data_IF_748611298863
#
_entry.id   IF_748611298863
#
_cell.length_a   1.000
_cell.length_b   1.000
_cell.length_c   1.000
_cell.angle_alpha   90.00
_cell.angle_beta   90.00
_cell.angle_gamma   90.00
#
_symmetry.space_group_name_H-M   'P 1'
#
loop_
_entity.id
_entity.type
_entity.pdbx_description
1 polymer ?
#
# COMPACT_ATOMS: atom_id res chain seq x y z
N UNK A 1 48.35 24.01 4.67
CA UNK A 1 47.04 24.54 4.21
C UNK A 1 45.66 23.70 4.47
N UNK A 2 45.15 23.78 5.76
CA UNK A 2 44.21 22.99 6.72
C UNK A 2 43.11 23.26 5.57
N UNK A 3 41.94 22.23 5.45
CA UNK A 3 40.49 22.59 4.95
C UNK A 3 39.68 22.98 5.49
N UNK A 4 38.93 23.99 5.79
CA UNK A 4 37.79 24.64 6.58
C UNK A 4 36.69 22.80 7.35
N UNK A 5 36.63 23.41 7.92
CA UNK A 5 35.42 22.30 8.85
C UNK A 5 33.80 22.64 7.53
N UNK A 6 33.82 21.23 7.67
CA UNK A 6 32.13 21.43 7.11
C UNK A 6 30.79 22.20 7.93
N UNK A 7 29.78 23.07 7.82
CA UNK A 7 28.94 23.33 8.66
C UNK A 7 27.98 22.07 9.10
N UNK A 8 28.09 21.77 10.14
CA UNK A 8 26.68 21.18 11.10
C UNK A 8 25.42 21.77 10.77
N UNK A 9 24.85 21.22 9.01
CA UNK A 9 23.68 21.52 9.09
C UNK A 9 23.00 20.85 10.18
N UNK A 10 22.13 21.48 11.59
CA UNK A 10 21.03 21.29 11.91
C UNK A 10 19.87 20.88 11.26
N UNK A 11 19.86 19.78 12.25
CA UNK A 11 18.56 18.49 11.46
C UNK A 11 17.25 19.73 11.33
N UNK A 12 16.79 19.98 10.68
CA UNK A 12 15.72 20.04 9.98
C UNK A 12 14.60 19.04 10.70
N UNK A 13 13.88 19.32 11.85
CA UNK A 13 12.88 18.06 12.09
C UNK A 13 11.57 17.99 11.49
N UNK A 14 11.41 17.75 10.15
CA UNK A 14 10.07 17.53 9.41
C UNK A 14 9.46 16.42 10.39
N UNK A 15 8.35 16.40 10.49
CA UNK A 15 7.42 15.24 11.62
C UNK A 15 7.72 13.95 10.39
N UNK A 16 8.68 12.84 11.28
CA UNK A 16 9.19 11.63 11.22
C UNK A 16 7.65 10.88 10.59
N UNK A 17 7.43 10.69 9.08
CA UNK A 17 6.28 10.26 8.64
C UNK A 17 6.78 9.04 9.36
N UNK A 18 5.33 8.26 9.79
CA UNK A 18 4.87 6.71 10.20
C UNK A 18 6.05 6.07 9.26
N UNK A 19 6.65 5.13 10.36
CA UNK A 19 7.35 3.78 9.64
C UNK A 19 6.34 3.07 9.30
N UNK A 20 6.22 2.51 7.85
CA UNK A 20 5.19 1.20 8.12
C UNK A 20 6.21 0.17 7.48
N UNK A 21 5.20 -0.95 8.03
CA UNK A 21 6.02 -2.55 8.08
C UNK A 21 4.79 -2.70 7.44
N UNK A 22 5.67 -3.71 6.21
CA UNK A 22 4.60 -4.68 4.75
C UNK A 22 4.75 -6.21 5.17
N UNK A 23 3.79 -6.94 5.15
CA UNK A 23 3.42 -8.24 4.91
C UNK A 23 4.07 -8.62 3.47
N UNK A 24 4.44 -10.44 4.01
CA UNK A 24 5.42 -11.00 3.23
C UNK A 24 4.12 -11.63 2.02
N UNK A 25 3.10 -10.70 1.76
CA UNK A 25 1.85 -11.18 0.66
C UNK A 25 2.13 -10.00 0.10
N UNK A 26 2.62 -8.71 0.49
CA UNK A 26 2.81 -7.88 -0.47
C UNK A 26 3.76 -8.06 -1.67
N UNK A 27 3.09 -7.63 -2.63
CA UNK A 27 4.47 -7.65 -4.27
C UNK A 27 2.90 -7.83 -5.22
N UNK A 28 4.02 -8.25 -6.60
CA UNK A 28 3.38 -8.26 -7.89
C UNK A 28 2.43 -9.43 -7.81
N UNK A 29 1.53 -9.35 -8.56
CA UNK A 29 0.44 -9.96 -8.90
C UNK A 29 0.13 -9.96 -10.31
N UNK A 30 0.50 -10.77 -11.04
CA UNK A 30 -0.33 -11.24 -12.32
C UNK A 30 -1.03 -12.28 -12.82
N UNK A 31 -2.15 -11.45 -13.69
CA UNK A 31 -2.79 -12.81 -14.10
C UNK A 31 -3.47 -11.95 -15.49
N UNK A 32 -3.77 -12.98 -16.74
CA UNK A 32 -4.20 -12.70 -17.69
C UNK A 32 -3.46 -11.50 -18.39
N UNK A 33 -2.21 -11.22 -18.54
CA UNK A 33 -1.79 -10.27 -19.23
C UNK A 33 -1.51 -8.78 -18.06
N UNK A 34 -2.39 -8.55 -17.12
CA UNK A 34 -2.37 -7.48 -16.00
C UNK A 34 -1.79 -7.69 -14.73
N UNK A 35 -1.00 -6.95 -14.69
CA UNK A 35 0.02 -6.88 -13.60
C UNK A 35 -0.33 -5.54 -12.54
N UNK A 36 -0.30 -5.85 -11.30
CA UNK A 36 -0.96 -5.09 -10.12
C UNK A 36 0.43 -5.13 -9.09
N UNK A 37 0.13 -4.23 -7.93
CA UNK A 37 0.97 -3.89 -6.83
C UNK A 37 -0.19 -4.17 -5.79
N UNK A 38 0.28 -5.51 -4.75
CA UNK A 38 -0.75 -5.71 -3.45
C UNK A 38 0.01 -5.09 -2.06
N UNK A 39 -0.33 -4.05 -1.79
CA UNK A 39 0.48 -3.29 -0.66
C UNK A 39 -0.50 -3.55 0.64
N UNK A 40 0.20 -4.60 1.51
CA UNK A 40 -0.22 -5.02 2.51
C UNK A 40 0.50 -4.20 3.58
N UNK A 41 0.09 -3.42 4.30
CA UNK A 41 0.69 -2.44 5.86
C UNK A 41 0.32 -1.78 6.96
N UNK A 42 1.43 -1.73 7.79
CA UNK A 42 0.61 -1.21 8.64
C UNK A 42 1.86 -0.16 9.70
N UNK A 43 1.13 0.52 10.73
CA UNK A 43 2.15 1.05 11.53
C UNK A 43 3.41 0.19 12.02
N UNK A 44 4.24 -0.01 12.32
CA UNK A 44 5.70 -0.70 12.09
C UNK A 44 5.80 -0.36 13.67
N UNK A 45 5.90 -1.06 14.05
CA UNK A 45 6.11 -1.86 15.86
C UNK A 45 5.01 -1.59 16.75
N UNK A 46 3.80 -1.29 15.72
CA UNK A 46 2.34 -1.65 16.53
C UNK A 46 1.82 -3.14 15.89
N UNK A 47 0.53 -3.26 16.70
CA UNK A 47 -0.66 -4.27 16.62
C UNK A 47 -1.44 -3.69 16.05
N UNK A 48 -1.80 -2.80 15.22
CA UNK A 48 -2.53 -1.62 14.83
C UNK A 48 -3.24 -3.30 13.76
N UNK A 49 -4.16 -2.82 12.99
CA UNK A 49 -4.91 -3.50 11.82
C UNK A 49 -3.93 -3.31 10.09
N UNK A 50 -4.07 -4.03 9.63
CA UNK A 50 -3.63 -3.93 8.36
C UNK A 50 -4.22 -3.20 7.08
N UNK A 51 -3.86 -2.14 6.36
CA UNK A 51 -4.09 -1.78 5.00
C UNK A 51 -3.94 -2.79 3.75
N UNK A 52 -4.81 -2.71 2.84
CA UNK A 52 -4.23 -3.10 2.02
C UNK A 52 -5.00 -2.02 0.91
N UNK A 53 -4.23 -1.96 -0.04
CA UNK A 53 -3.51 -1.14 -1.11
C UNK A 53 -3.59 -1.98 -2.16
N UNK A 54 -4.41 -1.89 -3.52
CA UNK A 54 -3.93 -2.71 -5.23
C UNK A 54 -3.76 -1.49 -5.63
N UNK A 55 -2.56 -1.45 -6.14
CA UNK A 55 -2.19 -0.36 -7.11
C UNK A 55 -2.26 -1.00 -8.72
N UNK A 56 -2.59 -0.48 -9.16
CA UNK A 56 -2.94 -1.24 -11.04
C UNK A 56 -1.54 -0.54 -11.57
N UNK A 57 -0.77 -1.00 -12.83
CA UNK A 57 -0.16 -0.59 -13.90
C UNK A 57 -0.31 0.60 -14.42
N UNK A 58 -1.77 0.84 -13.88
CA UNK A 58 -2.33 2.43 -14.50
C UNK A 58 -2.32 3.56 -13.41
N UNK A 59 -1.55 3.13 -12.23
CA UNK A 59 -1.68 3.93 -11.21
C UNK A 59 -2.69 4.27 -10.39
N UNK A 60 -3.77 3.67 -10.72
CA UNK A 60 -4.94 3.27 -10.07
C UNK A 60 -4.73 2.80 -8.61
N UNK A 61 -5.13 3.33 -7.58
CA UNK A 61 -4.99 2.61 -6.26
C UNK A 61 -6.85 2.13 -5.63
N UNK A 62 -6.63 1.28 -5.54
CA UNK A 62 -8.11 0.55 -4.65
C UNK A 62 -7.70 0.35 -2.95
N UNK A 63 -8.46 0.84 -2.64
CA UNK A 63 -7.99 0.54 -1.26
C UNK A 63 -9.79 0.78 -0.68
N UNK A 64 -9.37 -0.12 0.54
CA UNK A 64 -10.83 -0.68 1.27
C UNK A 64 -11.16 0.11 2.47
N UNK A 65 -12.17 0.34 2.42
CA UNK A 65 -12.89 1.31 3.88
C UNK A 65 -12.66 1.09 5.18
N UNK A 66 -12.65 -0.27 5.36
CA UNK A 66 -12.61 -1.45 6.74
C UNK A 66 -10.87 -1.91 6.85
N UNK A 67 -10.40 -2.03 7.61
CA UNK A 67 -8.84 -2.54 7.64
C UNK A 67 -9.17 -3.60 8.28
N UNK A 68 -8.05 -4.88 8.24
CA UNK A 68 -7.89 -5.97 8.50
C UNK A 68 -7.10 -6.74 9.98
N UNK A 69 -7.86 -7.57 10.76
CA UNK A 69 -7.22 -7.72 11.85
C UNK A 69 -5.38 -8.84 11.26
N UNK A 70 -5.42 -9.23 10.22
CA UNK A 70 -4.49 -10.12 9.83
C UNK A 70 -3.81 -9.51 8.34
N UNK A 71 -3.12 -9.59 8.28
CA UNK A 71 -2.35 -9.51 6.50
C UNK A 71 -2.93 -10.74 5.75
N UNK A 72 -2.66 -12.21 6.34
CA UNK A 72 -3.91 -13.14 5.61
C UNK A 72 -5.16 -12.79 5.59
N UNK A 73 -6.07 -11.96 5.99
CA UNK A 73 -7.28 -11.49 5.81
C UNK A 73 -7.31 -10.46 4.68
N UNK A 74 -6.37 -9.65 4.74
CA UNK A 74 -6.51 -8.63 3.48
C UNK A 74 -5.90 -9.32 2.70
N UNK A 75 -4.86 -10.50 2.03
CA UNK A 75 -5.08 -11.33 0.95
C UNK A 75 -5.81 -12.00 0.48
N UNK A 76 -6.52 -12.65 1.81
CA UNK A 76 -7.74 -13.53 1.03
C UNK A 76 -8.69 -12.19 0.79
N UNK A 77 -8.99 -11.00 1.21
CA UNK A 77 -9.93 -10.50 0.08
C UNK A 77 -9.26 -9.86 -1.05
N UNK A 78 -8.25 -9.58 -1.14
CA UNK A 78 -7.35 -9.19 -2.75
C UNK A 78 -8.00 -10.43 -3.16
N UNK A 79 -7.30 -11.74 -3.00
CA UNK A 79 -7.98 -13.04 -3.84
C UNK A 79 -9.41 -12.93 -3.88
N UNK A 80 -10.28 -12.78 -3.19
CA UNK A 80 -11.81 -13.17 -3.15
C UNK A 80 -12.24 -11.95 -4.19
N UNK A 81 -12.00 -10.80 -4.59
CA UNK A 81 -11.74 -9.39 -5.36
C UNK A 81 -11.32 -9.87 -6.85
N UNK A 82 -10.41 -10.07 -6.69
CA UNK A 82 -9.85 -11.03 -8.23
C UNK A 82 -10.93 -12.14 -8.33
N UNK A 83 -10.92 -13.08 -7.87
CA UNK A 83 -11.90 -14.43 -8.53
C UNK A 83 -13.20 -13.99 -8.81
N UNK A 84 -13.90 -12.91 -8.12
CA UNK A 84 -15.25 -11.94 -8.44
C UNK A 84 -15.07 -11.22 -9.62
N UNK A 85 -14.44 -10.38 -9.60
CA UNK A 85 -14.12 -9.42 -10.23
C UNK A 85 -13.03 -9.82 -11.88
N UNK A 86 -12.34 -10.67 -11.45
CA UNK A 86 -10.68 -10.57 -12.05
C UNK A 86 -10.08 -9.23 -11.97
N UNK A 87 -8.41 -9.52 -12.18
CA UNK A 87 -7.69 -8.97 -11.36
C UNK A 87 -8.04 -7.20 -12.93
N UNK A 88 -8.41 -7.36 -13.64
CA UNK A 88 -8.45 -5.97 -14.86
C UNK A 88 -9.61 -5.10 -13.80
N UNK A 89 -10.23 -5.54 -13.07
CA UNK A 89 -11.39 -4.68 -12.05
C UNK A 89 -10.42 -3.73 -11.37
N UNK A 90 -9.13 -3.71 -10.76
CA UNK A 90 -8.33 -3.05 -10.31
C UNK A 90 -8.24 -2.08 -11.59
N UNK A 91 -7.94 -1.86 -12.80
CA UNK A 91 -7.50 -0.85 -13.67
C UNK A 91 -8.37 0.53 -14.03
N UNK A 92 -9.66 0.19 -13.43
CA UNK A 92 -10.36 1.26 -13.73
C UNK A 92 -11.03 1.56 -12.51
N UNK A 93 -10.63 3.12 -11.98
CA UNK A 93 -11.40 4.28 -10.46
C UNK A 93 -12.56 3.82 -10.87
N UNK A 94 -13.22 2.48 -9.56
CA UNK A 94 -14.24 2.30 -9.97
C UNK A 94 -15.27 3.78 -9.18
N UNK A 95 -16.00 4.42 -10.38
CA UNK A 95 -16.90 5.22 -10.33
C UNK A 95 -17.97 4.63 -8.76
N UNK A 96 -17.70 4.35 -7.94
CA UNK A 96 -18.52 4.18 -7.09
C UNK A 96 -19.46 5.40 -6.61
N UNK A 97 -20.39 5.74 -6.56
CA UNK A 97 -20.91 6.34 -6.09
C UNK A 97 -20.88 7.42 -4.84
N UNK A 98 -19.86 7.99 -4.21
CA UNK A 98 -19.35 8.11 -2.63
C UNK A 98 -21.63 9.00 -3.00
N UNK A 99 -22.03 8.03 -1.81
CA UNK A 99 -23.04 8.62 -1.00
C UNK A 99 -22.74 9.20 -0.09
N UNK A 100 -23.14 11.01 -0.24
CA UNK A 100 -23.10 11.34 0.35
C UNK A 100 -24.00 11.69 1.04
#
# INVERSE_FOLDING_TARGET
MSKPPKPKQSASKAPKEPSLEHSEFSGEFEDDDVTVLVDIFREAGTNGDWTLEVISQTEVVTTWEENFETDQAAWEEFLATAERDGVKSFLEEDDAPSVH
#
